data_IF_119458083238
#
_entry.id   IF_119458083238
#
_cell.length_a   1.000
_cell.length_b   1.000
_cell.length_c   1.000
_cell.angle_alpha   90.00
_cell.angle_beta   90.00
_cell.angle_gamma   90.00
#
_symmetry.space_group_name_H-M   'P 1'
#
loop_
_entity.id
_entity.type
_entity.pdbx_description
1 polymer ?
#
# COMPACT_ATOMS: atom_id res chain seq x y z
N UNK A 1 -2.97 11.93 -30.73
CA UNK A 1 -2.59 10.54 -29.57
C UNK A 1 -2.98 10.88 -28.30
N UNK A 2 -3.65 9.92 -27.49
CA UNK A 2 -4.05 9.89 -26.42
C UNK A 2 -3.03 9.46 -25.23
N UNK A 3 -3.01 10.08 -24.47
CA UNK A 3 -2.43 9.78 -22.84
C UNK A 3 -3.30 9.44 -22.00
N UNK A 4 -3.25 8.26 -21.02
CA UNK A 4 -4.16 8.46 -20.09
C UNK A 4 -3.09 8.59 -18.65
N UNK A 5 -3.35 9.68 -18.14
CA UNK A 5 -3.15 9.59 -16.86
C UNK A 5 -3.52 9.67 -15.61
N UNK A 6 -2.93 9.31 -13.79
CA UNK A 6 -3.69 8.59 -13.23
C UNK A 6 -2.91 8.73 -11.60
N UNK A 7 -3.46 9.03 -10.72
CA UNK A 7 -3.11 8.47 -9.79
C UNK A 7 -4.10 7.58 -8.41
N UNK A 8 -3.49 6.87 -8.09
CA UNK A 8 -4.68 5.55 -7.84
C UNK A 8 -3.85 5.31 -6.43
N UNK A 9 -4.40 5.08 -5.56
CA UNK A 9 -4.53 4.55 -4.49
C UNK A 9 -5.42 3.17 -3.88
N UNK A 10 -4.22 2.07 -3.17
CA UNK A 10 -5.01 0.77 -2.72
C UNK A 10 -5.21 1.21 -1.06
N UNK A 11 -6.71 0.56 -0.61
CA UNK A 11 -6.82 0.58 0.84
C UNK A 11 -7.60 -0.84 1.22
N UNK A 12 -7.06 -1.19 2.04
CA UNK A 12 -8.00 -2.63 2.54
C UNK A 12 -9.02 -2.08 3.54
N UNK A 13 -10.28 -2.33 3.06
CA UNK A 13 -11.38 -2.47 4.02
C UNK A 13 -11.28 -3.12 5.44
N UNK A 14 -11.98 -3.25 6.50
CA UNK A 14 -11.66 -4.02 7.94
C UNK A 14 -12.09 -5.35 7.91
N UNK A 15 -12.80 -5.91 6.69
CA UNK A 15 -12.97 -7.03 6.20
C UNK A 15 -12.17 -7.38 5.25
N UNK A 16 -11.09 -7.35 4.92
CA UNK A 16 -9.73 -7.31 4.58
C UNK A 16 -10.36 -7.62 3.20
N UNK A 17 -10.75 -7.12 1.90
CA UNK A 17 -11.06 -7.07 0.95
C UNK A 17 -10.50 -5.41 0.57
N UNK A 18 -9.57 -5.10 -0.86
CA UNK A 18 -8.87 -4.71 -1.40
C UNK A 18 -9.63 -3.35 -1.89
N UNK A 19 -9.54 -2.50 -1.88
CA UNK A 19 -10.56 -1.21 -2.91
C UNK A 19 -9.39 0.25 -3.37
N UNK A 20 -10.02 0.39 -4.40
CA UNK A 20 -9.05 1.10 -5.22
C UNK A 20 -9.94 2.30 -5.68
N UNK A 21 -8.85 3.83 -4.78
CA UNK A 21 -9.66 4.66 -5.61
C UNK A 21 -8.65 5.46 -6.74
N UNK A 22 -9.19 5.81 -7.99
CA UNK A 22 -8.40 6.21 -8.71
C UNK A 22 -8.90 7.83 -9.61
N UNK A 23 -8.07 8.50 -9.78
CA UNK A 23 -8.72 9.84 -10.58
C UNK A 23 -7.68 9.37 -11.78
N UNK A 24 -8.67 9.67 -13.07
CA UNK A 24 -8.15 9.54 -14.30
C UNK A 24 -8.37 10.44 -15.04
N UNK A 25 -7.11 11.08 -15.82
CA UNK A 25 -7.32 12.02 -16.87
C UNK A 25 -6.81 11.57 -17.85
N UNK A 26 -7.44 11.96 -19.43
CA UNK A 26 -6.91 12.40 -20.46
C UNK A 26 -6.07 13.31 -20.81
N UNK A 27 -5.05 13.15 -21.38
CA UNK A 27 -4.11 13.99 -22.02
C UNK A 27 -3.98 14.06 -23.57
N UNK A 28 -3.58 15.16 -23.90
CA UNK A 28 -3.03 15.28 -25.34
C UNK A 28 -1.32 14.31 -25.70
N UNK A 29 -1.38 14.74 -26.77
CA UNK A 29 -0.11 14.11 -27.18
C UNK A 29 0.96 14.09 -26.50
N UNK A 30 1.46 15.39 -25.99
CA UNK A 30 2.87 15.91 -24.99
C UNK A 30 2.07 15.76 -23.52
N UNK A 31 1.01 14.92 -23.14
CA UNK A 31 0.87 14.60 -21.83
C UNK A 31 0.50 16.24 -21.12
N UNK A 32 0.22 16.30 -19.74
CA UNK A 32 -0.39 17.62 -19.49
C UNK A 32 -0.66 18.99 -19.71
N UNK A 33 0.28 19.19 -20.83
CA UNK A 33 0.54 20.47 -21.37
C UNK A 33 -0.37 21.07 -22.90
N UNK A 34 -0.78 19.89 -23.20
CA UNK A 34 -1.74 19.69 -24.38
C UNK A 34 -3.24 19.13 -24.10
N UNK A 35 -4.52 19.83 -24.24
CA UNK A 35 -5.60 19.20 -24.55
C UNK A 35 -6.01 17.98 -25.20
N UNK A 36 -6.73 16.90 -24.16
CA UNK A 36 -7.38 16.15 -25.19
C UNK A 36 -7.82 16.47 -26.34
N UNK A 37 -8.26 15.58 -28.05
CA UNK A 37 -8.65 15.80 -28.92
C UNK A 37 -10.40 16.46 -28.40
N UNK A 38 -11.25 17.25 -29.14
CA UNK A 38 -12.91 17.44 -28.54
C UNK A 38 -13.46 16.08 -28.35
N UNK A 39 -13.17 15.01 -29.06
CA UNK A 39 -13.70 13.98 -29.21
C UNK A 39 -13.56 12.93 -27.65
N UNK A 40 -12.21 13.04 -27.05
CA UNK A 40 -11.85 12.70 -26.21
C UNK A 40 -12.94 13.10 -24.93
N UNK A 41 -14.27 12.92 -24.61
CA UNK A 41 -15.34 13.17 -23.99
C UNK A 41 -14.57 12.42 -22.42
N UNK A 42 -15.67 13.37 -21.05
CA UNK A 42 -15.74 12.55 -20.22
C UNK A 42 -16.49 10.90 -20.13
N UNK A 43 -17.77 11.57 -21.03
CA UNK A 43 -18.46 10.31 -21.17
C UNK A 43 -18.04 9.25 -21.78
N UNK A 44 -17.25 9.26 -22.43
CA UNK A 44 -15.56 8.29 -23.63
C UNK A 44 -15.17 7.46 -22.80
N UNK A 45 -14.80 8.50 -21.73
CA UNK A 45 -13.76 7.60 -20.44
C UNK A 45 -14.53 7.01 -19.79
N UNK A 46 -15.73 7.89 -19.17
CA UNK A 46 -16.33 6.75 -18.28
C UNK A 46 -16.42 5.11 -18.56
N UNK A 47 -17.30 5.74 -19.82
CA UNK A 47 -17.84 3.98 -20.77
C UNK A 47 -16.12 2.95 -20.76
N UNK A 48 -15.43 3.90 -20.93
CA UNK A 48 -14.01 3.36 -21.23
C UNK A 48 -13.49 2.40 -19.91
N UNK A 49 -13.95 2.81 -19.01
CA UNK A 49 -13.19 2.99 -17.56
C UNK A 49 -14.24 1.70 -17.25
N UNK A 50 -15.89 1.45 -17.55
CA UNK A 50 -16.66 0.38 -17.17
C UNK A 50 -16.59 -0.81 -17.95
N UNK A 51 -15.97 -0.40 -19.36
CA UNK A 51 -16.04 -1.36 -20.15
C UNK A 51 -14.67 -2.02 -19.53
N UNK A 52 -13.76 -1.77 -19.44
CA UNK A 52 -12.75 -1.78 -19.23
C UNK A 52 -12.61 -2.99 -17.67
N UNK A 53 -13.15 -2.61 -17.09
CA UNK A 53 -13.42 -3.36 -15.61
C UNK A 53 -13.82 -4.38 -15.64
N UNK A 54 -15.17 -4.55 -16.57
CA UNK A 54 -15.69 -5.61 -17.07
C UNK A 54 -15.03 -6.92 -17.50
N UNK A 55 -14.25 -6.55 -18.77
CA UNK A 55 -12.84 -7.63 -19.16
C UNK A 55 -12.31 -8.00 -18.49
N UNK A 56 -11.70 -7.18 -17.37
CA UNK A 56 -10.80 -8.16 -16.66
C UNK A 56 -10.96 -9.18 -15.72
N UNK A 57 -10.48 -10.19 -16.54
CA UNK A 57 -10.82 -11.79 -16.00
C UNK A 57 -10.30 -12.60 -15.89
N UNK A 58 -9.15 -13.47 -15.07
CA UNK A 58 -8.46 -14.17 -14.46
C UNK A 58 -9.12 -15.65 -14.39
N UNK A 59 -9.04 -16.31 -15.18
CA UNK A 59 -8.87 -17.89 -15.24
C UNK A 59 -8.01 -18.63 -14.35
N UNK A 60 -8.20 -19.55 -13.37
CA UNK A 60 -7.61 -19.93 -12.17
C UNK A 60 -8.16 -21.08 -11.95
N UNK A 61 -7.03 -22.16 -12.63
CA UNK A 61 -7.53 -23.62 -11.97
C UNK A 61 -6.26 -24.21 -10.83
N UNK A 62 -7.24 -25.46 -9.98
CA UNK A 62 -6.52 -26.11 -9.28
C UNK A 62 -7.09 -27.17 -8.96
N UNK A 63 -6.37 -28.08 -8.45
CA UNK A 63 -6.98 -29.10 -7.75
C UNK A 63 -7.91 -28.76 -6.42
N UNK A 64 -7.03 -27.81 -5.51
CA UNK A 64 -7.74 -27.79 -4.21
C UNK A 64 -8.66 -26.56 -4.35
N UNK A 65 -8.68 -25.55 -4.96
CA UNK A 65 -9.86 -24.34 -5.40
C UNK A 65 -10.78 -24.95 -6.65
N UNK A 66 -10.74 -25.91 -7.80
CA UNK A 66 -11.79 -26.02 -8.83
C UNK A 66 -10.98 -24.99 -9.34
N UNK A 67 -12.07 -24.99 -10.81
CA UNK A 67 -12.00 -24.01 -11.29
C UNK A 67 -12.61 -22.54 -11.31
N UNK A 68 -11.84 -21.83 -11.44
CA UNK A 68 -12.39 -20.16 -11.09
C UNK A 68 -12.10 -19.37 -11.73
N UNK A 69 -13.21 -17.89 -12.38
CA UNK A 69 -12.76 -17.02 -12.76
C UNK A 69 -13.19 -15.71 -12.07
N UNK A 70 -11.91 -15.27 -11.76
CA UNK A 70 -11.68 -14.08 -11.09
C UNK A 70 -12.15 -12.75 -11.47
N UNK A 71 -13.17 -11.55 -10.79
CA UNK A 71 -13.49 -10.36 -11.76
C UNK A 71 -13.55 -9.71 -10.82
N UNK A 72 -13.24 -8.11 -11.53
CA UNK A 72 -13.67 -7.21 -10.42
C UNK A 72 -15.02 -7.17 -9.65
N UNK A 73 -14.97 -7.07 -8.70
CA UNK A 73 -16.58 -6.18 -8.49
C UNK A 73 -17.14 -5.89 -8.67
N UNK A 74 -18.50 -5.85 -8.72
CA UNK A 74 -19.90 -5.34 -8.96
C UNK A 74 -20.03 -3.66 -8.81
N UNK A 75 -19.62 -2.99 -7.32
CA UNK A 75 -19.46 -1.87 -7.11
C UNK A 75 -18.39 -1.26 -7.59
N UNK A 76 -18.76 -0.79 -9.18
CA UNK A 76 -17.68 0.64 -9.74
C UNK A 76 -18.42 1.87 -9.41
N UNK A 77 -17.79 2.91 -8.85
CA UNK A 77 -18.59 4.45 -8.85
C UNK A 77 -17.59 5.09 -9.71
N UNK A 78 -17.94 5.68 -10.83
CA UNK A 78 -17.28 6.82 -11.89
C UNK A 78 -17.83 8.21 -11.52
N UNK A 79 -16.71 9.06 -11.19
CA UNK A 79 -18.23 10.07 -11.35
C UNK A 79 -17.02 11.29 -11.86
N UNK A 80 -17.10 12.32 -12.31
CA UNK A 80 -16.74 13.66 -12.99
C UNK A 80 -16.14 14.23 -11.78
N UNK A 81 -14.89 14.91 -12.18
CA UNK A 81 -14.56 15.85 -11.37
C UNK A 81 -14.45 17.23 -12.05
N UNK A 82 -15.48 18.29 -11.19
CA UNK A 82 -15.53 19.67 -12.30
C UNK A 82 -14.24 20.38 -11.66
N UNK A 83 -13.90 21.07 -12.53
CA UNK A 83 -12.75 22.35 -12.34
C UNK A 83 -13.12 23.13 -11.05
N UNK A 84 -12.02 23.85 -10.44
CA UNK A 84 -12.07 24.83 -9.36
C UNK A 84 -12.68 26.29 -9.78
N UNK A 85 -13.75 26.44 -8.62
CA UNK A 85 -14.54 27.40 -8.87
C UNK A 85 -16.02 27.36 -9.55
N UNK A 86 -16.40 25.65 -9.92
CA UNK A 86 -17.70 25.73 -9.89
C UNK A 86 -18.80 25.15 -9.10
N UNK A 87 -19.65 25.36 -9.06
CA UNK A 87 -20.72 24.97 -7.86
C UNK A 87 -20.84 23.11 -7.77
N UNK A 88 -20.16 22.78 -8.50
CA UNK A 88 -20.11 21.17 -8.60
C UNK A 88 -19.93 20.61 -7.45
N UNK A 89 -20.86 19.31 -6.68
CA UNK A 89 -20.41 18.47 -5.73
C UNK A 89 -18.97 17.92 -5.38
N UNK A 90 -18.09 18.02 -6.99
CA UNK A 90 -17.02 17.34 -6.61
C UNK A 90 -16.00 18.25 -7.13
N UNK A 91 -15.17 19.04 -6.52
CA UNK A 91 -13.95 19.93 -6.70
C UNK A 91 -12.47 19.00 -6.88
N UNK A 92 -11.38 19.42 -7.88
CA UNK A 92 -10.04 18.92 -7.74
C UNK A 92 -9.23 19.01 -6.47
N UNK A 93 -9.80 20.33 -5.67
CA UNK A 93 -9.71 20.00 -4.28
C UNK A 93 -9.62 18.81 -3.45
N UNK A 94 -11.31 19.29 -3.44
CA UNK A 94 -11.93 18.12 -2.61
C UNK A 94 -10.92 16.78 -3.02
N UNK A 95 -11.07 16.64 -4.59
CA UNK A 95 -10.55 14.95 -4.60
C UNK A 95 -9.17 15.17 -4.35
N UNK A 96 -8.50 15.83 -4.71
CA UNK A 96 -7.11 15.64 -3.86
C UNK A 96 -6.80 15.40 -2.41
N UNK A 97 -7.82 16.02 -1.98
CA UNK A 97 -7.65 15.88 -0.28
C UNK A 97 -7.93 14.81 0.44
N UNK A 98 -9.30 14.06 -0.42
CA UNK A 98 -9.61 12.45 -0.48
C UNK A 98 -8.80 11.62 -0.65
N UNK A 99 -8.05 11.81 -1.71
CA UNK A 99 -6.78 10.97 -2.44
C UNK A 99 -5.35 10.93 -1.26
N UNK A 100 -5.27 11.73 -1.15
CA UNK A 100 -4.17 12.15 0.42
C UNK A 100 -4.90 11.56 1.11
N UNK A 101 -5.64 11.36 1.67
CA UNK A 101 -6.28 10.80 2.95
C UNK A 101 -6.13 8.85 2.92
N UNK A 102 -6.05 8.75 1.55
CA UNK A 102 -6.05 7.02 1.38
C UNK A 102 -4.41 6.84 0.93
N UNK A 103 -4.14 7.73 0.70
CA UNK A 103 -2.57 7.72 0.13
C UNK A 103 -1.54 7.89 1.73
N UNK A 104 -1.89 8.46 2.65
CA UNK A 104 -1.33 8.50 3.85
C UNK A 104 -2.12 7.54 5.00
N UNK A 105 -3.06 6.70 4.96
CA UNK A 105 -3.46 5.86 5.53
C UNK A 105 -2.65 4.21 4.95
N UNK A 106 -2.19 4.30 6.59
CA UNK A 106 -1.25 3.20 6.77
C UNK A 106 -1.60 1.79 6.36
N UNK A 107 -0.98 0.34 6.61
CA UNK A 107 -1.86 -0.81 6.53
C UNK A 107 -2.35 -0.97 7.80
N UNK A 108 -1.66 0.19 9.16
CA UNK A 108 -2.12 -0.81 10.29
C UNK A 108 -3.85 -0.03 10.41
N UNK A 109 -4.25 0.90 9.38
CA UNK A 109 -5.74 1.49 9.52
C UNK A 109 -6.62 0.09 9.17
N UNK A 110 -6.00 -1.67 8.90
CA UNK A 110 -6.82 -2.26 7.93
C UNK A 110 -6.89 -3.66 8.82
N UNK A 111 -6.43 -3.78 10.22
CA UNK A 111 -6.00 -4.92 11.05
C UNK A 111 -4.72 -6.00 10.30
N UNK A 112 -4.21 -5.51 9.17
CA UNK A 112 -3.09 -6.49 8.91
C UNK A 112 -1.92 -6.76 9.42
N UNK A 113 -1.05 -7.34 9.40
CA UNK A 113 0.37 -7.27 10.18
C UNK A 113 1.23 -6.41 9.18
N UNK A 114 2.51 -5.61 9.85
CA UNK A 114 2.85 -4.56 8.94
C UNK A 114 4.68 -5.25 8.88
N UNK A 115 4.53 -6.47 8.78
CA UNK A 115 5.79 -7.68 9.12
C UNK A 115 5.53 -8.64 8.39
N UNK A 116 6.44 -9.67 7.75
CA UNK A 116 6.46 -10.35 7.01
C UNK A 116 6.54 -11.94 7.94
N UNK A 117 5.46 -12.52 7.53
CA UNK A 117 5.37 -14.12 8.50
C UNK A 117 6.16 -14.98 8.05
N UNK A 118 6.86 -15.01 7.62
CA UNK A 118 7.65 -16.28 6.64
C UNK A 118 9.04 -16.10 7.60
N UNK A 119 9.51 -17.20 8.15
CA UNK A 119 11.43 -17.28 8.69
C UNK A 119 11.91 -16.97 7.94
N UNK A 120 12.38 -15.51 8.41
CA UNK A 120 13.68 -15.11 7.49
C UNK A 120 14.88 -16.08 7.24
N UNK A 121 15.43 -17.36 8.53
CA UNK A 121 16.55 -18.02 8.25
C UNK A 121 16.61 -18.85 7.13
N UNK A 122 14.86 -20.04 7.31
CA UNK A 122 14.55 -20.87 6.22
C UNK A 122 13.80 -19.94 4.84
N UNK A 123 13.70 -18.59 4.94
CA UNK A 123 12.83 -18.18 3.60
C UNK A 123 11.87 -18.36 3.35
N UNK A 124 10.92 -19.29 4.76
CA UNK A 124 9.92 -19.82 4.73
C UNK A 124 9.78 -21.26 4.17
N UNK A 125 10.60 -22.22 4.07
CA UNK A 125 10.87 -22.85 3.55
C UNK A 125 10.54 -24.29 4.50
N UNK A 126 10.76 -23.81 5.55
CA UNK A 126 10.53 -24.61 6.62
C UNK A 126 12.09 -25.96 6.66
N UNK A 127 12.94 -25.59 5.30
CA UNK A 127 14.23 -26.25 5.89
C UNK A 127 15.04 -25.53 5.38
N UNK A 128 16.56 -25.85 5.90
CA UNK A 128 17.49 -25.38 5.19
C UNK A 128 18.22 -26.89 4.60
N UNK A 129 19.13 -26.37 3.20
CA UNK A 129 19.63 -27.43 2.90
C UNK A 129 20.71 -27.78 2.98
N UNK A 130 21.80 -28.52 3.38
CA UNK A 130 23.28 -29.05 3.77
C UNK A 130 23.96 -28.90 2.40
N UNK A 131 25.01 -28.92 2.24
CA UNK A 131 25.91 -28.47 1.21
C UNK A 131 25.64 -30.09 0.20
N UNK A 132 25.29 -30.95 0.54
CA UNK A 132 24.78 -32.05 0.12
C UNK A 132 23.40 -32.18 -0.79
N UNK A 133 22.31 -30.98 -0.76
CA UNK A 133 21.31 -31.12 -1.28
C UNK A 133 20.14 -31.43 -0.20
N UNK A 134 20.70 -32.35 1.08
CA UNK A 134 19.49 -33.08 2.02
C UNK A 134 18.62 -31.51 2.66
N UNK A 135 17.79 -31.61 3.18
CA UNK A 135 17.05 -30.86 3.54
C UNK A 135 16.93 -31.12 4.93
N UNK A 136 17.23 -30.28 5.71
CA UNK A 136 17.02 -30.33 7.03
C UNK A 136 16.08 -29.50 7.99
N UNK A 137 15.22 -29.64 8.40
CA UNK A 137 14.21 -28.74 9.36
C UNK A 137 14.65 -27.59 9.84
N UNK A 138 14.20 -26.33 9.58
CA UNK A 138 14.92 -25.45 9.59
C UNK A 138 14.47 -25.21 11.49
N UNK A 139 15.75 -25.32 12.49
CA UNK A 139 15.51 -25.21 14.20
C UNK A 139 14.96 -23.39 14.21
N UNK A 140 14.77 -22.42 13.83
CA UNK A 140 14.35 -21.48 13.89
C UNK A 140 12.95 -21.22 13.85
N UNK A 141 11.66 -22.48 12.85
CA UNK A 141 10.93 -21.86 13.11
C UNK A 141 9.80 -23.64 12.71
N UNK A 142 11.24 -24.52 13.43
CA UNK A 142 10.62 -25.92 13.87
C UNK A 142 9.99 -26.28 12.70
N UNK A 143 10.59 -26.21 11.56
CA UNK A 143 10.32 -26.90 10.33
C UNK A 143 9.00 -26.08 9.36
N UNK A 144 8.23 -25.45 10.38
CA UNK A 144 7.15 -25.01 9.92
C UNK A 144 7.17 -23.66 8.39
N UNK A 145 8.13 -22.90 8.01
CA UNK A 145 8.78 -21.93 7.69
C UNK A 145 8.06 -20.63 8.04
N UNK A 146 7.31 -20.73 9.33
CA UNK A 146 6.42 -19.16 10.02
C UNK A 146 7.10 -18.74 11.01
N UNK A 147 7.95 -17.66 10.91
CA UNK A 147 8.34 -16.77 12.04
C UNK A 147 7.71 -16.81 13.26
N UNK A 148 5.83 -16.98 13.09
CA UNK A 148 5.12 -17.05 14.05
C UNK A 148 4.20 -18.13 14.05
N UNK A 149 3.51 -18.87 14.93
CA UNK A 149 2.23 -19.87 14.48
C UNK A 149 0.44 -18.83 13.84
N UNK A 150 0.59 -18.84 13.06
CA UNK A 150 -0.62 -18.16 12.53
C UNK A 150 -1.98 -18.38 13.33
N UNK A 151 -2.28 -19.07 14.27
CA UNK A 151 -3.39 -19.07 14.97
C UNK A 151 -3.63 -18.65 16.24
N UNK A 152 -1.72 -17.80 16.42
CA UNK A 152 -1.30 -17.21 17.10
C UNK A 152 -1.87 -15.37 16.81
N UNK A 153 -1.54 -14.92 15.91
CA UNK A 153 -1.55 -13.94 15.36
C UNK A 153 -2.39 -12.99 16.47
N UNK A 154 -2.03 -11.48 16.18
CA UNK A 154 -3.04 -10.76 17.04
C UNK A 154 -3.80 -9.65 16.29
N UNK A 155 -4.42 -10.68 15.29
CA UNK A 155 -5.43 -9.86 14.60
C UNK A 155 -7.00 -10.66 14.49
N UNK A 156 -7.90 -9.90 13.88
CA UNK A 156 -9.58 -10.55 13.91
C UNK A 156 -9.55 -11.95 13.87
N UNK A 157 -10.44 -12.78 13.82
CA UNK A 157 -10.33 -14.15 13.28
C UNK A 157 -10.73 -14.61 11.89
N UNK A 158 -11.46 -13.63 10.87
CA UNK A 158 -11.43 -13.54 9.40
C UNK A 158 -10.70 -13.33 8.93
N UNK A 159 -9.36 -12.09 9.20
CA UNK A 159 -8.16 -12.10 8.86
C UNK A 159 -6.99 -12.63 9.22
N UNK A 160 -7.25 -13.37 10.18
CA UNK A 160 -6.67 -14.52 10.19
C UNK A 160 -6.37 -15.70 9.45
N UNK A 161 -8.00 -16.07 9.47
CA UNK A 161 -8.13 -17.38 8.21
C UNK A 161 -7.82 -16.70 6.95
N UNK A 162 -7.60 -15.22 6.55
CA UNK A 162 -7.30 -15.02 5.40
C UNK A 162 -5.96 -14.94 4.98
N UNK A 163 -5.07 -14.85 6.07
CA UNK A 163 -4.00 -14.94 6.13
C UNK A 163 -3.23 -16.68 5.94
N UNK A 164 -4.10 -17.32 6.59
CA UNK A 164 -3.93 -18.82 6.41
C UNK A 164 -3.98 -19.21 4.95
N UNK A 165 -4.85 -19.14 4.81
CA UNK A 165 -5.60 -19.18 3.36
C UNK A 165 -4.37 -18.67 2.40
N UNK A 166 -3.92 -17.38 2.19
CA UNK A 166 -2.97 -16.95 1.61
C UNK A 166 -1.92 -17.82 1.35
N UNK A 167 -1.16 -18.30 3.20
CA UNK A 167 -0.18 -18.74 3.47
C UNK A 167 -0.34 -20.17 2.71
N UNK A 168 -1.26 -21.55 3.04
CA UNK A 168 -1.74 -22.41 2.02
C UNK A 168 -1.27 -22.79 0.95
N UNK A 169 -2.71 -21.51 0.20
CA UNK A 169 -2.28 -21.58 -1.39
C UNK A 169 -1.02 -21.61 -1.92
N UNK A 170 -0.51 -20.43 -1.29
CA UNK A 170 1.06 -20.25 -1.49
C UNK A 170 1.80 -21.20 -1.87
N UNK A 171 1.31 -21.95 -0.87
CA UNK A 171 2.66 -23.48 -1.01
C UNK A 171 2.05 -24.34 -2.26
N UNK A 172 0.72 -24.32 -2.78
CA UNK A 172 0.38 -25.19 -3.78
C UNK A 172 1.47 -24.85 -4.95
N UNK A 173 1.67 -25.78 -5.47
CA UNK A 173 2.77 -25.80 -6.89
C UNK A 173 2.49 -24.89 -8.00
N UNK A 174 1.14 -25.11 -8.21
CA UNK A 174 0.51 -24.09 -9.01
C UNK A 174 0.73 -22.90 -8.94
N UNK A 175 0.30 -22.06 -7.47
CA UNK A 175 0.30 -20.66 -7.13
C UNK A 175 1.59 -20.64 -6.55
N UNK A 176 3.04 -21.46 -6.87
CA UNK A 176 4.38 -20.57 -6.44
C UNK A 176 4.65 -19.33 -7.07
N UNK A 177 4.48 -19.55 -8.24
CA UNK A 177 4.78 -17.87 -8.51
C UNK A 177 4.13 -16.35 -8.47
N UNK A 178 3.12 -16.74 -7.74
CA UNK A 178 2.48 -15.63 -7.08
C UNK A 178 2.87 -15.73 -5.72
N UNK A 179 3.99 -16.59 -5.55
CA UNK A 179 4.31 -16.23 -3.56
C UNK A 179 3.57 -15.55 -2.64
N UNK A 180 2.51 -16.25 -2.64
CA UNK A 180 1.55 -15.84 -1.66
C UNK A 180 1.70 -15.54 -0.17
N UNK A 181 1.96 -17.16 0.26
CA UNK A 181 3.17 -17.18 1.55
C UNK A 181 3.93 -16.13 1.84
N UNK A 182 4.86 -15.42 1.35
CA UNK A 182 5.43 -14.24 1.20
C UNK A 182 4.66 -12.96 1.31
N UNK A 183 3.52 -13.01 1.05
CA UNK A 183 2.51 -11.68 0.89
C UNK A 183 1.49 -12.35 1.87
N UNK A 184 1.15 -13.15 2.44
CA UNK A 184 0.45 -13.43 3.49
C UNK A 184 -0.04 -12.42 4.73
N UNK A 185 1.47 -11.83 5.57
CA UNK A 185 0.27 -10.71 6.43
C UNK A 185 -0.57 -9.56 5.45
N UNK A 186 -0.44 -9.14 4.27
CA UNK A 186 -1.25 -8.55 3.19
C UNK A 186 -1.74 -8.79 2.57
N UNK A 187 -1.95 -10.37 3.16
CA UNK A 187 -3.24 -11.02 1.92
C UNK A 187 -3.10 -10.82 1.16
N UNK A 188 -1.95 -11.45 0.31
CA UNK A 188 -1.74 -11.71 -1.11
C UNK A 188 -1.03 -10.77 -2.07
N UNK A 189 -1.76 -9.52 -1.26
CA UNK A 189 -1.38 -8.36 -2.33
C UNK A 189 -0.18 -7.39 -1.97
N UNK A 190 0.56 -7.61 -3.57
CA UNK A 190 2.15 -7.16 -3.67
C UNK A 190 1.88 -5.86 -3.98
N UNK A 191 1.06 -5.38 -4.56
CA UNK A 191 1.38 -4.01 -5.30
C UNK A 191 1.73 -2.94 -4.28
N UNK A 192 1.95 -1.79 -5.12
CA UNK A 192 1.90 -0.44 -4.66
C UNK A 192 1.19 0.16 -3.89
N UNK A 193 0.38 0.53 -2.87
CA UNK A 193 -0.68 0.91 -1.96
C UNK A 193 -1.02 2.29 -2.78
N UNK A 194 0.29 3.24 -3.14
CA UNK A 194 0.00 4.34 -4.28
C UNK A 194 0.77 3.88 -5.54
N UNK A 195 0.52 4.65 -6.29
CA UNK A 195 1.01 4.66 -8.02
C UNK A 195 0.18 5.54 -8.49
N UNK A 196 1.02 5.92 -9.62
CA UNK A 196 0.63 7.30 -10.70
C UNK A 196 1.59 6.92 -11.76
N UNK A 197 0.71 7.48 -12.87
CA UNK A 197 1.42 7.46 -14.22
C UNK A 197 2.53 8.20 -14.24
N UNK A 198 3.33 8.04 -15.16
CA UNK A 198 4.82 8.38 -15.57
C UNK A 198 4.76 10.01 -15.21
N UNK A 199 3.98 10.68 -16.22
CA UNK A 199 3.36 11.88 -16.85
C UNK A 199 3.13 12.79 -15.50
N UNK A 200 2.98 12.29 -14.93
CA UNK A 200 2.85 13.25 -12.87
C UNK A 200 4.49 13.46 -12.84
N UNK A 201 5.10 14.35 -12.85
CA UNK A 201 6.84 14.62 -13.05
C UNK A 201 6.87 15.09 -11.34
N UNK A 202 6.38 14.40 -10.55
CA UNK A 202 6.62 14.81 -8.95
C UNK A 202 6.84 13.37 -8.18
N UNK A 203 8.25 13.45 -8.31
CA UNK A 203 9.15 12.66 -7.19
C UNK A 203 8.01 13.16 -5.65
N UNK A 204 8.35 12.00 -4.90
CA UNK A 204 7.84 11.91 -3.88
C UNK A 204 9.01 12.72 -2.58
N UNK A 205 10.00 12.99 -3.35
CA UNK A 205 11.35 13.70 -2.83
C UNK A 205 10.73 14.86 -2.96
N UNK A 206 10.27 15.33 -4.54
CA UNK A 206 9.64 17.07 -4.48
C UNK A 206 8.69 17.36 -3.60
N UNK A 207 7.12 16.53 -3.52
CA UNK A 207 6.14 16.42 -2.24
C UNK A 207 7.16 17.13 -1.25
N UNK A 208 8.36 15.90 -0.50
CA UNK A 208 8.63 16.46 1.08
C UNK A 208 9.11 17.62 0.91
N UNK A 209 10.06 18.01 -0.42
CA UNK A 209 10.55 19.31 -0.07
C UNK A 209 9.58 20.02 0.06
N UNK A 210 8.50 20.20 -1.11
CA UNK A 210 7.40 21.23 -1.14
C UNK A 210 6.77 21.38 0.51
N UNK A 211 6.63 20.76 1.04
CA UNK A 211 6.13 20.24 2.54
C UNK A 211 7.13 20.97 3.48
N UNK A 212 8.21 20.60 3.43
CA UNK A 212 9.23 21.27 3.85
C UNK A 212 9.82 22.98 4.09
N UNK A 213 9.37 23.18 2.45
CA UNK A 213 9.24 24.50 2.21
C UNK A 213 8.61 25.29 3.01
N UNK A 214 7.19 24.60 2.95
CA UNK A 214 5.72 25.26 3.71
C UNK A 214 5.62 25.74 4.69
N UNK A 215 6.31 24.51 5.60
CA UNK A 215 6.26 24.58 7.04
C UNK A 215 7.69 25.83 7.54
N UNK A 216 8.82 25.21 7.22
CA UNK A 216 9.62 26.50 7.37
C UNK A 216 8.59 27.68 7.19
N UNK A 217 8.10 28.18 6.01
CA UNK A 217 7.53 29.25 6.12
C UNK A 217 6.52 29.70 6.92
N UNK A 218 5.78 28.78 7.43
CA UNK A 218 4.96 28.99 8.29
C UNK A 218 5.69 29.47 9.91
N UNK A 219 6.57 28.26 10.00
CA UNK A 219 7.04 28.84 11.23
C UNK A 219 8.06 30.04 11.21
N UNK A 220 9.00 30.69 10.01
CA UNK A 220 8.99 31.56 10.12
C UNK A 220 8.32 33.25 9.90
N UNK A 221 7.11 32.51 9.17
CA UNK A 221 5.94 34.08 9.95
C UNK A 221 5.34 33.77 11.18
N UNK A 222 5.17 32.83 11.47
CA UNK A 222 4.81 32.81 13.14
C UNK A 222 5.79 33.60 13.89
N UNK A 223 7.43 33.39 13.65
CA UNK A 223 8.82 33.99 14.63
C UNK A 223 9.14 35.55 13.88
N UNK A 224 7.72 36.15 13.03
CA UNK A 224 7.68 37.26 12.67
C UNK A 224 9.27 37.47 11.98
N UNK A 225 9.97 36.67 11.43
CA UNK A 225 11.17 36.58 10.55
C UNK A 225 10.69 36.93 8.98
N UNK A 226 11.83 37.98 8.42
CA UNK A 226 11.85 37.79 6.95
C UNK A 226 11.51 36.34 5.65
N UNK A 227 10.93 36.52 4.72
CA UNK A 227 11.20 35.89 4.00
C UNK A 227 12.76 35.34 3.88
N UNK A 228 13.49 34.07 3.75
CA UNK A 228 14.75 33.88 3.33
C UNK A 228 15.07 34.21 1.55
N UNK A 229 16.09 34.99 1.69
CA UNK A 229 16.74 35.26 0.46
C UNK A 229 17.31 34.10 0.01
N UNK A 230 16.73 33.06 -0.94
CA UNK A 230 17.42 32.09 -1.39
C UNK A 230 19.32 32.18 -1.96
N UNK A 231 19.41 33.05 -2.24
CA UNK A 231 21.15 33.54 -2.95
C UNK A 231 21.96 33.87 -1.67
N UNK A 232 21.78 33.69 -0.48
CA UNK A 232 21.82 34.09 1.16
C UNK A 232 21.49 33.02 1.94
N UNK A 233 20.61 32.11 1.44
CA UNK A 233 20.62 30.82 2.53
C UNK A 233 21.22 29.50 2.15
N UNK A 234 21.84 29.45 2.92
CA UNK A 234 22.92 27.97 2.92
C UNK A 234 21.89 27.02 3.99
N UNK A 235 21.72 26.09 3.20
CA UNK A 235 21.00 24.97 4.53
C UNK A 235 21.75 23.81 4.55
N UNK A 236 22.84 23.95 5.72
CA UNK A 236 24.09 22.93 5.83
C UNK A 236 23.53 21.27 6.57
N UNK A 237 22.62 20.39 6.05
CA UNK A 237 23.04 19.04 6.38
C UNK A 237 23.89 18.51 6.89
N UNK A 238 24.01 18.36 8.26
CA UNK A 238 25.35 17.23 8.53
C UNK A 238 24.66 15.89 9.09
N UNK A 239 24.77 14.82 8.34
CA UNK A 239 24.77 13.29 9.30
C UNK A 239 25.65 12.95 9.80
N UNK A 240 25.95 12.69 11.10
CA UNK A 240 26.51 11.82 11.60
C UNK A 240 26.14 10.36 11.96
N UNK A 241 26.61 9.31 11.16
CA UNK A 241 26.15 7.80 12.28
C UNK A 241 26.74 7.87 13.15
N UNK A 242 25.42 7.54 14.02
CA UNK A 242 25.55 7.43 15.48
C UNK A 242 25.32 5.72 15.83
N UNK A 243 25.15 5.04 14.81
CA UNK A 243 24.87 3.50 15.18
C UNK A 243 23.79 2.57 14.29
N UNK A 244 23.84 1.82 14.45
CA UNK A 244 22.65 0.71 14.12
C UNK A 244 22.17 0.02 15.06
N UNK A 245 20.83 -0.06 15.53
CA UNK A 245 19.98 -0.90 16.39
C UNK A 245 19.58 0.62 17.69
N UNK A 246 19.50 -0.48 19.01
CA UNK A 246 18.62 0.56 19.95
C UNK A 246 20.32 0.43 21.22
N UNK A 247 20.17 1.55 21.58
CA UNK A 247 20.96 1.07 23.39
C UNK A 247 19.85 0.40 24.53
N UNK A 248 20.58 -0.27 24.89
CA UNK A 248 19.73 -1.04 25.75
C UNK A 248 18.47 -0.08 26.72
N UNK A 249 18.58 0.27 26.75
CA UNK A 249 17.68 1.41 27.53
C UNK A 249 16.37 2.09 26.60
N UNK A 250 16.98 2.26 25.23
CA UNK A 250 15.91 2.22 24.31
C UNK A 250 15.63 1.14 24.01
N UNK A 251 15.59 -0.15 23.60
CA UNK A 251 15.78 -1.32 23.18
C UNK A 251 14.63 -1.57 24.26
N UNK A 252 14.20 -1.70 25.79
CA UNK A 252 13.31 -1.82 26.76
C UNK A 252 12.61 -0.84 26.29
N UNK A 253 12.50 0.63 26.19
CA UNK A 253 11.48 1.44 25.40
C UNK A 253 10.97 1.46 24.62
N UNK A 254 11.36 0.50 23.34
CA UNK A 254 10.69 -0.39 22.07
C UNK A 254 10.44 -1.51 22.05
N UNK A 255 10.67 -2.19 23.20
CA UNK A 255 9.72 -3.34 23.49
C UNK A 255 8.40 -2.82 24.32
N UNK A 256 8.50 -2.17 25.45
CA UNK A 256 7.64 -1.49 26.03
C UNK A 256 5.98 -0.55 24.99
N UNK A 257 6.66 -0.28 24.16
CA UNK A 257 5.82 0.26 22.87
C UNK A 257 5.39 -0.48 22.47
N UNK A 258 6.02 -1.74 21.63
CA UNK A 258 5.55 -3.15 21.17
C UNK A 258 4.57 -3.71 21.91
N UNK A 259 5.08 -4.30 23.36
CA UNK A 259 4.06 -4.59 23.76
C UNK A 259 2.55 -3.85 24.14
N UNK A 260 2.88 -2.96 24.51
CA UNK A 260 1.62 -2.02 24.68
C UNK A 260 0.79 -1.89 23.66
N UNK A 261 0.91 -1.62 22.14
CA UNK A 261 0.19 -1.88 20.81
C UNK A 261 -0.67 -2.96 20.30
N UNK A 262 0.35 -4.22 21.08
CA UNK A 262 0.27 -5.60 20.74
C UNK A 262 -0.78 -5.79 21.83
N UNK A 263 -1.32 -5.80 22.87
CA UNK A 263 -2.43 -5.22 23.77
C UNK A 263 -3.33 -5.08 23.31
N UNK A 264 -3.49 -3.33 22.63
CA UNK A 264 -4.29 -3.09 22.46
C UNK A 264 -5.00 -3.42 21.04
N UNK A 265 -4.10 -4.31 20.22
CA UNK A 265 -4.88 -4.84 19.35
C UNK A 265 -4.85 -6.02 19.73
N UNK A 266 -5.21 -6.89 20.88
CA UNK A 266 -5.69 -7.54 21.34
C UNK A 266 -7.41 -7.45 22.27
N UNK A 267 -7.23 -6.14 22.93
CA UNK A 267 -8.38 -5.56 23.21
C UNK A 267 -9.27 -5.72 22.21
N UNK A 268 -9.08 -5.05 20.82
CA UNK A 268 -9.76 -4.60 19.88
C UNK A 268 -9.85 -5.80 19.10
N UNK A 269 -9.43 -7.00 19.46
CA UNK A 269 -9.60 -7.83 18.26
C UNK A 269 -10.58 -9.19 19.71
N UNK A 270 -11.14 -8.91 20.16
CA UNK A 270 -11.87 -9.56 21.51
C UNK A 270 -12.99 -8.99 21.98
N UNK A 271 -13.36 -7.21 21.91
CA UNK A 271 -13.93 -6.68 21.63
C UNK A 271 -14.86 -6.25 20.84
N UNK A 272 -14.61 -6.72 19.46
CA UNK A 272 -15.77 -6.72 18.28
C UNK A 272 -16.54 -7.93 17.91
N UNK A 273 -17.59 -7.48 18.68
CA UNK A 273 -18.94 -8.42 18.70
C UNK A 273 -19.69 -7.28 17.88
#
# INVERSE_FOLDING_TARGET
MLRISFAKVAEYQKRGLLHFHAVIRLDGPDGNTTPPPASATVAVLTDAIRAAALRVRVAVASDAIGERELTWGTQLDVREIAAFGTDAELTDQAVAAYVAKYATKSADASDTLDHALFCRPCQGRGATLLPHGTPLPCTACDGTGQARPLPRLAVPRHVRQMIRTCWELGRLPEFTGLKLWKWAHMLGFRGHFSTKSRSYSTTLGALREVRRAWRTQQARAHAGLPEPDPTTTLVIGHWTYLGSGYSPGATLLAAGVRHRKELERQFTAEGGC
#
